data_IF_848095979240
#
_entry.id   IF_848095979240
#
_cell.length_a   1.000
_cell.length_b   1.000
_cell.length_c   1.000
_cell.angle_alpha   90.00
_cell.angle_beta   90.00
_cell.angle_gamma   90.00
#
_symmetry.space_group_name_H-M   'P 1'
#
loop_
_entity.id
_entity.type
_entity.pdbx_description
1 polymer ?
#
# COMPACT_ATOMS: atom_id res chain seq x y z
N UNK A 1 17.49 15.51 -7.50
CA UNK A 1 16.58 14.97 -6.57
C UNK A 1 15.57 14.45 -7.83
N UNK A 2 15.50 13.33 -8.16
CA UNK A 2 13.81 12.73 -9.05
C UNK A 2 13.05 12.87 -7.71
N UNK A 3 12.30 13.23 -7.53
CA UNK A 3 11.11 13.56 -6.31
C UNK A 3 10.26 12.07 -6.91
N UNK A 4 10.05 10.97 -6.09
CA UNK A 4 9.19 10.12 -5.87
C UNK A 4 8.03 10.61 -6.25
N UNK A 5 7.13 10.50 -7.17
CA UNK A 5 5.38 10.96 -7.19
C UNK A 5 5.01 9.23 -6.39
N UNK A 6 4.13 10.09 -5.39
CA UNK A 6 3.50 8.25 -4.64
C UNK A 6 2.40 9.11 -4.39
N UNK A 7 1.10 8.06 -4.26
CA UNK A 7 0.13 8.71 -2.88
C UNK A 7 -0.62 7.97 -2.71
N UNK A 8 -1.69 7.99 -1.38
CA UNK A 8 -2.05 7.15 -0.63
C UNK A 8 -3.34 8.24 -0.67
N UNK A 9 -4.72 6.65 -0.82
CA UNK A 9 -5.80 7.03 -1.32
C UNK A 9 -6.78 5.55 -0.38
N UNK A 10 -7.55 6.62 0.68
CA UNK A 10 -8.22 5.64 1.20
C UNK A 10 -9.99 5.91 0.78
N UNK A 11 -10.39 4.70 1.10
CA UNK A 11 -12.20 4.30 0.85
C UNK A 11 -12.89 5.56 1.16
N UNK A 12 -12.63 6.56 2.42
CA UNK A 12 -13.37 7.16 2.44
C UNK A 12 -13.19 8.45 2.77
N UNK A 13 -12.03 8.83 1.47
CA UNK A 13 -11.34 10.43 1.73
C UNK A 13 -10.84 10.43 0.01
N UNK A 14 -10.28 12.05 -0.34
CA UNK A 14 -9.69 12.27 -1.55
C UNK A 14 -8.42 11.83 -0.99
N UNK A 15 -7.60 11.22 -2.35
CA UNK A 15 -6.31 11.18 -2.65
C UNK A 15 -5.45 12.11 -1.94
N UNK A 16 -4.11 11.79 -1.14
CA UNK A 16 -3.42 12.25 -0.72
C UNK A 16 -1.78 11.72 -1.28
N UNK A 17 -1.32 13.24 -1.71
CA UNK A 17 -0.06 13.12 -2.78
C UNK A 17 1.35 13.46 -2.03
N UNK A 18 2.53 12.53 -2.68
CA UNK A 18 3.94 13.00 -1.81
C UNK A 18 3.76 12.55 -0.31
N UNK A 19 3.11 11.24 -0.38
CA UNK A 19 2.86 10.67 1.35
C UNK A 19 4.06 10.32 2.06
N UNK A 20 4.07 10.42 3.18
CA UNK A 20 5.31 10.03 3.68
C UNK A 20 4.80 7.97 4.47
N UNK A 21 5.69 7.34 4.85
CA UNK A 21 5.25 6.16 5.82
C UNK A 21 4.41 6.62 7.22
N UNK A 22 4.43 7.71 7.70
CA UNK A 22 3.93 8.12 8.79
C UNK A 22 2.58 8.50 8.58
N UNK A 23 1.96 9.27 7.67
CA UNK A 23 1.34 9.41 7.27
C UNK A 23 -0.07 8.08 6.68
N UNK A 24 1.19 7.12 6.28
CA UNK A 24 0.82 5.28 5.74
C UNK A 24 0.04 4.91 7.39
N UNK A 25 0.97 4.97 8.23
CA UNK A 25 0.39 4.69 9.26
C UNK A 25 -0.43 5.10 10.21
N UNK A 26 -0.95 6.33 10.23
CA UNK A 26 -1.75 7.22 10.63
C UNK A 26 -3.11 6.67 9.29
N UNK A 27 -3.13 6.46 8.27
CA UNK A 27 -3.98 5.82 7.85
C UNK A 27 -4.51 4.71 7.92
N UNK A 28 -3.91 3.63 8.22
CA UNK A 28 -3.79 1.87 8.86
C UNK A 28 -4.55 2.10 10.36
N UNK A 29 -4.50 3.38 10.83
CA UNK A 29 -5.07 3.01 12.56
C UNK A 29 -6.16 3.77 12.37
N UNK A 30 -6.64 4.79 11.43
CA UNK A 30 -7.77 5.50 11.05
C UNK A 30 -9.08 3.63 10.30
N UNK A 31 -8.37 2.82 9.73
CA UNK A 31 -9.00 2.01 8.96
C UNK A 31 -9.43 1.16 9.79
N UNK A 32 -8.58 0.40 10.93
CA UNK A 32 -8.59 -0.41 11.94
C UNK A 32 -10.14 0.21 12.72
N UNK A 33 -10.58 1.64 12.49
CA UNK A 33 -11.72 1.96 13.42
C UNK A 33 -13.03 2.30 11.91
N UNK A 34 -12.50 1.85 10.70
CA UNK A 34 -13.71 2.06 9.90
C UNK A 34 -14.74 0.38 9.49
N UNK A 35 -15.79 1.31 9.27
CA UNK A 35 -17.01 -0.31 9.26
C UNK A 35 -16.55 -0.89 7.72
N UNK A 36 -17.01 -1.96 7.89
CA UNK A 36 -16.65 -2.65 6.75
C UNK A 36 -16.88 -2.50 4.95
N UNK A 37 -17.84 -1.40 5.01
CA UNK A 37 -18.21 -0.51 3.82
C UNK A 37 -16.80 0.42 3.08
N UNK A 38 -15.82 1.03 4.47
CA UNK A 38 -15.15 1.63 4.00
C UNK A 38 -13.72 0.85 4.59
N UNK A 39 -13.50 -0.14 4.51
CA UNK A 39 -12.45 -1.00 4.31
C UNK A 39 -11.39 -1.59 3.97
N UNK A 40 -10.58 -0.19 3.34
CA UNK A 40 -9.57 -0.54 2.49
C UNK A 40 -8.56 1.49 2.33
N UNK A 41 -7.28 0.98 1.92
CA UNK A 41 -6.42 2.14 2.04
C UNK A 41 -5.51 1.74 0.72
N UNK A 42 -5.06 2.34 -0.24
CA UNK A 42 -4.19 1.96 -1.57
C UNK A 42 -3.15 2.66 -1.34
N UNK A 43 -1.80 2.54 -1.64
CA UNK A 43 -0.65 3.67 -1.65
C UNK A 43 -0.04 3.21 -3.15
N UNK A 44 0.16 4.69 -3.99
CA UNK A 44 0.99 3.84 -4.82
C UNK A 44 2.22 4.44 -5.37
N UNK A 45 3.33 3.98 -6.07
CA UNK A 45 4.58 4.81 -6.27
C UNK A 45 4.79 4.60 -8.02
N UNK A 46 4.78 6.26 -8.02
CA UNK A 46 4.34 5.89 -9.44
C UNK A 46 6.42 6.48 -10.40
N UNK A 47 6.77 5.18 -10.87
CA UNK A 47 7.71 5.37 -11.44
C UNK A 47 7.95 5.62 -13.07
N UNK A 48 8.12 4.08 -13.68
CA UNK A 48 7.89 4.47 -15.04
C UNK A 48 6.58 4.30 -15.41
N UNK A 49 6.36 3.33 -14.51
CA UNK A 49 4.80 3.05 -14.39
C UNK A 49 4.05 3.16 -12.85
N UNK A 50 3.13 2.69 -12.60
CA UNK A 50 2.02 2.60 -11.18
C UNK A 50 2.38 1.45 -10.65
N UNK A 51 2.77 1.36 -9.83
CA UNK A 51 3.40 0.08 -8.91
C UNK A 51 2.11 0.29 -7.38
N UNK A 52 1.43 -0.29 -7.05
CA UNK A 52 0.53 -0.32 -5.85
C UNK A 52 -0.20 -1.80 -5.07
N UNK A 53 -0.39 -1.26 -3.93
CA UNK A 53 -0.28 -2.33 -2.59
C UNK A 53 -2.05 -1.60 -1.64
N UNK A 54 -2.78 -2.55 -2.29
CA UNK A 54 -4.30 -1.80 -1.85
C UNK A 54 -4.26 -3.25 -0.34
N UNK A 55 -4.33 -2.37 0.80
CA UNK A 55 -4.64 -3.56 2.12
C UNK A 55 -6.37 -3.22 2.75
N UNK A 56 -6.89 -3.74 2.54
CA UNK A 56 -8.00 -4.29 3.44
C UNK A 56 -8.24 -4.40 4.93
N UNK A 57 -9.27 -3.77 5.72
CA UNK A 57 -9.01 -4.51 7.35
C UNK A 57 -8.84 -5.85 7.74
N UNK A 58 -9.37 -6.24 6.95
CA UNK A 58 -8.94 -8.01 7.29
C UNK A 58 -7.47 -8.54 6.46
N UNK A 59 -6.64 -7.81 6.84
CA UNK A 59 -5.39 -7.84 6.41
C UNK A 59 -5.29 -8.62 4.49
N UNK A 60 -6.58 -8.44 3.64
CA UNK A 60 -6.18 -9.23 2.07
C UNK A 60 -5.66 -7.86 1.56
N UNK A 61 -4.15 -8.51 0.86
CA UNK A 61 -3.57 -7.53 -0.13
C UNK A 61 -4.18 -7.80 -1.46
N UNK A 62 -4.22 -6.50 -1.87
CA UNK A 62 -3.68 -6.64 -3.81
C UNK A 62 -2.69 -5.76 -3.98
N UNK A 63 -1.83 -6.53 -4.76
CA UNK A 63 -0.71 -6.15 -5.57
C UNK A 63 -0.27 -5.93 -6.99
N UNK A 64 -0.53 -4.59 -7.36
CA UNK A 64 -0.62 -4.63 -8.99
C UNK A 64 1.12 -3.62 -9.15
N UNK A 65 2.11 -4.86 -9.59
CA UNK A 65 3.11 -3.55 -10.16
C UNK A 65 3.26 -4.20 -11.47
N UNK A 66 4.05 -3.09 -12.44
CA UNK A 66 4.12 -3.32 -14.03
C UNK A 66 4.14 -4.85 -14.78
N UNK A 67 5.18 -5.51 -13.50
CA UNK A 67 6.36 -6.65 -14.75
C UNK A 67 5.37 -8.14 -14.05
N UNK A 68 4.42 -7.88 -13.22
CA UNK A 68 3.96 -9.26 -12.25
C UNK A 68 2.67 -8.87 -12.42
N UNK A 69 1.98 -10.73 -12.43
CA UNK A 69 0.32 -10.57 -12.26
C UNK A 69 -0.26 -9.81 -11.44
N UNK A 70 -1.04 -9.72 -10.90
CA UNK A 70 -1.44 -9.13 -10.02
C UNK A 70 -2.03 -10.19 -8.86
N UNK A 71 -1.03 -9.89 -7.46
CA UNK A 71 -1.24 -10.74 -6.45
C UNK A 71 -2.10 -10.80 -5.56
N UNK A 72 -2.98 -11.34 -5.45
CA UNK A 72 -4.24 -11.66 -3.90
C UNK A 72 -3.18 -12.41 -3.16
N UNK A 73 -3.19 -11.68 -1.87
CA UNK A 73 -2.28 -13.04 -0.66
C UNK A 73 -2.60 -11.58 0.81
N UNK A 74 -2.52 -12.42 1.41
CA UNK A 74 -3.26 -11.79 3.22
C UNK A 74 -1.69 -11.66 3.95
N UNK A 75 -1.77 -10.48 4.48
CA UNK A 75 -0.74 -10.18 6.04
C UNK A 75 -0.89 -11.03 6.85
N UNK A 76 0.13 -10.84 7.76
CA UNK A 76 -0.32 -11.91 9.23
C UNK A 76 -0.59 -11.16 10.12
N UNK A 77 -0.23 -9.44 9.77
CA UNK A 77 0.12 -8.40 10.93
C UNK A 77 -0.42 -7.39 9.71
N UNK A 78 0.25 -6.13 10.90
CA UNK A 78 -0.08 -4.84 10.26
C UNK A 78 1.76 -4.24 10.49
N UNK A 79 2.24 -4.68 11.18
CA UNK A 79 3.63 -4.61 11.21
C UNK A 79 4.22 -5.44 9.67
N UNK A 80 3.56 -6.00 9.51
CA UNK A 80 3.98 -6.42 7.69
C UNK A 80 3.51 -5.67 6.70
N UNK A 81 1.83 -5.03 7.06
CA UNK A 81 1.74 -4.60 6.18
C UNK A 81 2.66 -2.97 5.97
N UNK A 82 2.63 -2.27 7.39
CA UNK A 82 4.04 -1.36 7.35
C UNK A 82 5.23 -1.59 6.81
N UNK A 83 5.63 -2.21 7.16
CA UNK A 83 6.89 -2.99 6.20
C UNK A 83 6.79 -2.67 4.60
N UNK A 84 5.68 -4.09 4.08
CA UNK A 84 5.54 -3.78 2.61
C UNK A 84 5.74 -2.43 2.19
N UNK A 85 4.40 -1.57 2.81
CA UNK A 85 4.85 0.20 2.21
C UNK A 85 5.66 0.42 2.29
N UNK A 86 6.91 0.43 3.48
CA UNK A 86 8.11 0.60 3.30
C UNK A 86 8.94 0.60 1.83
N UNK A 87 8.81 -0.93 2.02
CA UNK A 87 9.58 -1.38 0.83
C UNK A 87 9.20 -0.73 -0.43
N UNK A 88 7.61 -0.38 -0.60
CA UNK A 88 7.13 0.60 -1.63
C UNK A 88 7.45 1.68 -1.89
N UNK A 89 7.77 2.32 -1.01
CA UNK A 89 8.08 3.87 -0.85
C UNK A 89 9.52 3.31 -1.07
N UNK A 90 10.39 2.69 -1.26
CA UNK A 90 11.82 2.68 -0.83
C UNK A 90 12.09 1.38 -3.16
N UNK A 91 10.87 1.44 -3.66
CA UNK A 91 10.94 1.08 -5.18
C UNK A 91 11.82 -0.64 -4.72
N UNK A 92 11.74 -0.71 -3.54
CA UNK A 92 12.19 -2.52 -3.50
C UNK A 92 11.17 -3.71 -4.23
N UNK A 93 10.45 -3.23 -4.84
CA UNK A 93 9.57 -4.15 -5.48
C UNK A 93 10.00 -5.81 -5.43
N UNK A 94 11.12 -6.16 -5.91
CA UNK A 94 11.42 -7.59 -5.95
C UNK A 94 11.68 -8.26 -4.32
N UNK A 95 11.80 -7.57 -3.25
CA UNK A 95 11.60 -8.23 -1.99
C UNK A 95 9.89 -7.85 -1.71
N UNK A 96 9.18 -7.61 -1.98
CA UNK A 96 7.65 -7.48 -1.59
C UNK A 96 7.27 -8.59 -2.51
N UNK A 97 7.49 -8.89 -3.59
CA UNK A 97 6.88 -10.02 -4.18
C UNK A 97 7.71 -11.90 -3.73
N UNK A 98 9.27 -11.92 -3.10
CA UNK A 98 9.38 -12.68 -2.25
C UNK A 98 8.73 -12.82 -1.11
N UNK A 99 8.07 -11.65 -0.58
CA UNK A 99 7.39 -12.10 1.04
C UNK A 99 6.25 -12.13 0.42
N UNK A 100 5.24 -12.06 -0.05
CA UNK A 100 3.97 -12.26 -0.28
C UNK A 100 3.87 -13.60 -1.38
N UNK A 101 4.57 -14.39 -1.43
CA UNK A 101 4.29 -15.76 -2.52
C UNK A 101 4.65 -16.72 -1.44
#
# INVERSE_FOLDING_TARGET
MIQIENYLQRAWSDSEDNVTLDDIILAIDELKEMDDENDAIWVSVIGDDENIIEVRKNLSLIIDFEDDDLIESKANSWDEVIELYKLLLNKEFDQIIEKVK
#
